data_IF_041707097548
#
_entry.id   IF_041707097548
#
_cell.length_a   1.000
_cell.length_b   1.000
_cell.length_c   1.000
_cell.angle_alpha   90.00
_cell.angle_beta   90.00
_cell.angle_gamma   90.00
#
_symmetry.space_group_name_H-M   'P 1'
#
loop_
_entity.id
_entity.type
_entity.pdbx_description
1 polymer ?
#
# COMPACT_ATOMS: atom_id res chain seq x y z
N UNK A 1 -21.34 6.15 -16.96
CA UNK A 1 -19.82 5.22 -15.94
C UNK A 1 -19.25 5.72 -14.80
N UNK A 2 -19.05 5.77 -13.99
CA UNK A 2 -18.59 6.27 -12.76
C UNK A 2 -17.14 6.18 -13.19
N UNK A 3 -16.27 7.12 -12.77
CA UNK A 3 -14.12 7.31 -13.13
C UNK A 3 -14.25 6.43 -12.24
N UNK A 4 -13.43 5.20 -12.11
CA UNK A 4 -12.82 5.09 -10.87
C UNK A 4 -12.08 6.04 -10.11
N UNK A 5 -11.88 5.75 -9.04
CA UNK A 5 -11.15 6.44 -8.49
C UNK A 5 -9.74 5.78 -7.29
N UNK A 6 -9.31 4.16 -7.38
CA UNK A 6 -8.60 3.94 -7.08
C UNK A 6 -8.69 2.48 -8.07
N UNK A 7 -7.67 1.77 -8.11
CA UNK A 7 -6.77 0.87 -8.90
C UNK A 7 -6.03 0.17 -7.76
N UNK A 8 -6.03 -1.36 -7.79
CA UNK A 8 -5.08 -1.75 -7.34
C UNK A 8 -4.81 -3.40 -8.56
N UNK A 9 -3.57 -3.39 -8.30
CA UNK A 9 -2.67 -4.26 -9.27
C UNK A 9 -1.87 -4.81 -8.63
N UNK A 10 -2.03 -6.35 -9.35
CA UNK A 10 -1.35 -7.45 -8.81
C UNK A 10 0.09 -7.59 -9.11
N UNK A 11 0.87 -8.63 -8.56
CA UNK A 11 2.12 -9.16 -8.97
C UNK A 11 2.51 -9.33 -10.65
N UNK A 12 1.58 -9.53 -10.91
CA UNK A 12 0.96 -10.55 -12.43
C UNK A 12 0.60 -9.59 -13.68
N UNK A 13 0.28 -8.06 -12.67
CA UNK A 13 -0.28 -7.23 -13.84
C UNK A 13 -1.96 -7.10 -13.97
N UNK A 14 -2.67 -7.99 -12.85
CA UNK A 14 -3.78 -8.31 -13.03
C UNK A 14 -4.21 -6.70 -12.26
N UNK A 15 -5.32 -6.11 -12.61
CA UNK A 15 -6.04 -4.92 -12.21
C UNK A 15 -7.23 -4.56 -11.71
N UNK A 16 -7.76 -4.12 -10.71
CA UNK A 16 -8.94 -3.99 -10.10
C UNK A 16 -9.50 -2.65 -9.92
N UNK A 17 -10.41 -1.75 -10.80
CA UNK A 17 -10.99 -0.61 -10.40
C UNK A 17 -11.89 -0.43 -9.33
N UNK A 18 -11.81 0.28 -8.68
CA UNK A 18 -12.24 0.06 -7.46
C UNK A 18 -13.14 -1.14 -6.29
N UNK A 19 -11.83 -1.91 -5.88
CA UNK A 19 -12.11 -3.00 -5.18
C UNK A 19 -12.74 -2.03 -4.28
N UNK A 20 -13.44 -3.26 -3.79
CA UNK A 20 -14.18 -3.44 -1.80
C UNK A 20 -13.06 -3.85 -1.02
N UNK A 21 -13.48 -3.09 0.18
CA UNK A 21 -12.21 -3.47 1.10
C UNK A 21 -12.08 -4.79 1.00
N UNK A 22 -13.27 -5.91 1.27
CA UNK A 22 -12.86 -7.36 1.08
C UNK A 22 -11.94 -7.43 0.05
N UNK A 23 -11.68 -7.20 -1.06
CA UNK A 23 -10.99 -7.01 -2.14
C UNK A 23 -9.69 -6.91 -1.92
N UNK A 24 -9.49 -5.66 -1.22
CA UNK A 24 -8.71 -5.16 -1.03
C UNK A 24 -7.73 -6.07 -0.35
N UNK A 25 -8.09 -6.38 1.04
CA UNK A 25 -8.14 -7.66 2.06
C UNK A 25 -7.31 -8.85 1.62
N UNK A 26 -8.20 -9.67 0.34
CA UNK A 26 -8.20 -10.78 -0.28
C UNK A 26 -6.67 -10.41 -0.97
N UNK A 27 -6.26 -9.13 -1.52
CA UNK A 27 -5.11 -9.01 -2.27
C UNK A 27 -4.12 -9.01 -1.44
N UNK A 28 -4.13 -8.55 -0.27
CA UNK A 28 -2.83 -8.66 0.47
C UNK A 28 -2.79 -9.71 1.22
N UNK A 29 -3.79 -10.47 1.71
CA UNK A 29 -3.76 -12.14 2.05
C UNK A 29 -3.40 -12.92 1.06
N UNK A 30 -3.30 -12.76 0.07
CA UNK A 30 -3.00 -13.89 -1.14
C UNK A 30 -1.18 -13.64 -1.51
N UNK A 31 -1.17 -12.53 -1.03
CA UNK A 31 0.57 -12.42 -1.14
C UNK A 31 1.20 -13.60 -0.21
N UNK A 32 2.45 -13.81 -1.14
CA UNK A 32 3.46 -14.51 -1.02
C UNK A 32 4.86 -14.35 -1.52
N UNK A 33 5.91 -15.78 -0.94
CA UNK A 33 7.39 -15.40 -1.54
C UNK A 33 7.25 -15.14 -3.04
N UNK A 34 6.52 -15.72 -3.35
CA UNK A 34 6.03 -15.64 -4.93
C UNK A 34 5.33 -14.56 -5.70
N UNK A 35 4.52 -14.28 -4.76
CA UNK A 35 2.98 -13.02 -4.82
C UNK A 35 3.94 -11.92 -4.06
N UNK A 36 4.94 -11.10 -4.19
CA UNK A 36 5.37 -10.16 -3.27
C UNK A 36 4.90 -8.77 -3.33
N UNK A 37 4.25 -8.12 -4.14
CA UNK A 37 3.54 -6.72 -4.12
C UNK A 37 2.03 -6.79 -4.36
N UNK A 38 1.30 -5.83 -4.24
CA UNK A 38 0.18 -5.14 -4.20
C UNK A 38 0.89 -3.88 -4.60
N UNK A 39 0.20 -3.18 -6.02
CA UNK A 39 0.56 -1.88 -5.81
C UNK A 39 -1.60 -1.08 -5.89
N UNK A 40 -1.83 -0.07 -4.97
CA UNK A 40 -2.62 0.62 -5.17
C UNK A 40 -2.24 1.96 -5.57
N UNK A 41 -3.06 2.58 -6.52
CA UNK A 41 -3.40 3.71 -7.16
C UNK A 41 -4.03 4.47 -6.97
N UNK A 42 -4.24 6.05 -6.39
CA UNK A 42 -5.58 7.06 -6.76
C UNK A 42 -5.31 7.49 -7.77
N UNK A 43 -6.99 7.50 -9.21
CA UNK A 43 -6.95 7.92 -10.16
C UNK A 43 -7.70 9.05 -10.15
N UNK A 44 -8.61 9.47 -9.11
CA UNK A 44 -9.02 10.90 -8.73
C UNK A 44 -8.11 11.92 -8.62
N UNK A 45 -6.47 12.04 -8.13
CA UNK A 45 -5.71 12.84 -7.67
C UNK A 45 -4.64 13.51 -9.03
N UNK A 46 -4.50 14.30 -9.06
CA UNK A 46 -3.34 14.66 -9.85
C UNK A 46 -2.17 15.48 -9.28
N UNK A 47 -0.82 14.69 -9.80
CA UNK A 47 -0.57 14.13 -10.93
C UNK A 47 -0.79 12.32 -10.89
N UNK A 48 -1.45 12.33 -12.08
CA UNK A 48 -1.65 10.87 -12.41
C UNK A 48 -0.22 9.80 -12.03
N UNK A 49 -0.56 8.61 -11.55
CA UNK A 49 0.69 7.86 -11.24
C UNK A 49 1.68 8.14 -10.31
N UNK A 50 1.38 9.42 -9.35
CA UNK A 50 1.77 10.39 -8.17
C UNK A 50 1.30 9.90 -7.15
N UNK A 51 0.05 9.16 -6.48
CA UNK A 51 -0.18 9.02 -5.77
C UNK A 51 -0.58 7.55 -5.65
N UNK A 52 0.16 6.89 -5.16
CA UNK A 52 0.42 5.17 -5.36
C UNK A 52 0.52 5.10 -3.75
N UNK A 53 -0.31 3.84 -2.83
CA UNK A 53 0.19 2.76 -1.99
C UNK A 53 0.66 1.82 -2.43
N UNK A 54 2.31 1.70 -2.05
CA UNK A 54 2.20 -0.35 -2.63
C UNK A 54 2.57 -1.26 -1.23
N UNK A 55 2.28 -2.40 -1.33
CA UNK A 55 2.79 -3.30 0.36
C UNK A 55 3.58 -4.29 -0.61
N UNK A 56 4.90 -4.29 0.03
CA UNK A 56 5.64 -5.57 -0.11
C UNK A 56 5.36 -6.36 0.32
N UNK A 57 5.97 -7.52 0.27
CA UNK A 57 6.08 -9.35 1.50
C UNK A 57 7.75 -9.25 1.15
N UNK A 58 8.72 -8.75 2.74
CA UNK A 58 9.77 -9.44 2.58
C UNK A 58 10.49 -10.91 2.22
N UNK A 59 11.34 -11.39 2.56
CA UNK A 59 11.49 -12.70 2.63
C UNK A 59 11.78 -13.19 3.92
N UNK A 60 11.99 -12.36 5.36
CA UNK A 60 11.40 -12.53 6.22
C UNK A 60 9.79 -12.30 6.65
N UNK A 61 9.15 -12.36 6.13
CA UNK A 61 7.47 -12.78 5.88
C UNK A 61 7.49 -10.96 6.70
N UNK A 62 8.11 -9.95 6.77
CA UNK A 62 7.55 -9.05 7.07
C UNK A 62 7.05 -7.53 5.71
N UNK A 63 5.93 -6.63 6.07
CA UNK A 63 5.16 -6.15 4.91
C UNK A 63 6.33 -5.01 4.77
N UNK A 64 6.36 -3.95 4.29
CA UNK A 64 7.11 -3.13 3.61
C UNK A 64 6.04 -2.39 3.12
N UNK A 65 5.47 -1.08 3.61
CA UNK A 65 4.42 -0.45 2.54
C UNK A 65 5.43 0.97 2.91
N UNK A 66 5.24 1.01 1.33
CA UNK A 66 5.36 2.64 0.81
C UNK A 66 4.45 2.98 0.09
N UNK A 67 4.26 4.21 0.36
CA UNK A 67 3.28 5.55 -0.35
C UNK A 67 4.02 6.75 -1.04
N UNK A 68 3.48 7.39 -2.14
CA UNK A 68 4.07 8.81 -2.16
C UNK A 68 2.77 9.37 -2.55
N UNK A 69 2.70 10.27 -2.42
CA UNK A 69 1.29 11.79 -2.19
C UNK A 69 1.77 13.22 -3.10
N UNK A 70 1.90 12.49 -4.82
CA UNK A 70 1.93 13.84 -5.62
C UNK A 70 3.12 14.18 -5.78
N UNK A 71 4.34 12.99 -5.76
CA UNK A 71 5.89 13.73 -6.17
C UNK A 71 6.97 12.77 -5.64
N UNK A 72 8.24 13.11 -6.43
CA UNK A 72 9.27 12.06 -5.30
C UNK A 72 9.66 12.67 -4.43
N UNK A 73 9.57 13.83 -3.89
CA UNK A 73 10.06 14.69 -2.68
C UNK A 73 9.15 14.26 -1.98
N UNK A 74 7.62 13.49 -2.21
CA UNK A 74 6.98 12.72 -0.81
C UNK A 74 6.52 11.85 -1.01
N UNK A 75 7.36 11.05 -0.79
CA UNK A 75 7.68 9.50 -0.69
C UNK A 75 8.01 8.80 0.29
N UNK A 76 7.47 8.00 1.15
CA UNK A 76 7.62 7.48 2.52
C UNK A 76 7.48 6.28 2.57
N UNK A 77 7.91 5.23 3.62
CA UNK A 77 7.82 3.77 3.99
C UNK A 77 7.55 3.48 4.68
N UNK A 78 6.95 2.34 5.32
CA UNK A 78 7.14 2.24 7.07
C UNK A 78 7.79 0.29 6.74
N UNK A 79 8.40 0.06 7.75
CA UNK A 79 8.21 -1.59 7.91
C UNK A 79 7.05 -1.68 8.91
N UNK A 80 6.59 -3.47 8.62
CA UNK A 80 5.77 -3.78 9.83
C UNK A 80 5.74 -5.21 9.61
N UNK A 81 6.99 -5.20 10.97
CA UNK A 81 7.40 -6.28 11.71
C UNK A 81 6.21 -7.99 11.51
N UNK A 82 7.21 -8.64 11.06
CA UNK A 82 5.73 -10.39 10.98
C UNK A 82 5.62 -10.30 12.71
N UNK A 83 4.07 -10.58 12.44
CA UNK A 83 3.10 -10.50 13.56
C UNK A 83 3.53 -12.55 13.36
N UNK A 84 3.14 -13.30 14.62
CA UNK A 84 3.16 -14.50 14.45
C UNK A 84 1.48 -14.90 14.57
N UNK A 85 0.63 -14.02 14.54
CA UNK A 85 -0.98 -14.25 14.71
C UNK A 85 -1.29 -14.68 13.21
N UNK A 86 -2.44 -15.55 13.36
CA UNK A 86 -3.32 -15.76 11.83
C UNK A 86 -3.60 -14.71 10.90
N UNK A 87 -3.61 -14.01 11.30
CA UNK A 87 -4.07 -12.38 10.70
C UNK A 87 -3.29 -11.07 10.31
N UNK A 88 -2.06 -11.76 10.18
CA UNK A 88 -0.62 -10.46 10.12
C UNK A 88 -0.86 -9.46 8.91
N UNK A 89 -1.66 -9.49 7.90
CA UNK A 89 -2.03 -8.77 6.99
C UNK A 89 -2.96 -7.58 7.55
N UNK A 90 -3.90 -7.55 8.66
CA UNK A 90 -5.07 -7.03 9.30
C UNK A 90 -4.02 -5.53 9.32
N UNK A 91 -3.21 -5.45 9.92
CA UNK A 91 -2.90 -3.66 10.26
C UNK A 91 -2.15 -3.20 8.68
N UNK A 92 -1.78 -3.67 7.54
CA UNK A 92 -1.70 -3.63 6.94
C UNK A 92 -2.81 -3.29 5.52
N UNK A 93 -3.84 -3.86 5.83
CA UNK A 93 -5.47 -3.75 5.10
C UNK A 93 -5.72 -2.50 5.25
N UNK A 94 -5.68 -2.53 7.15
CA UNK A 94 -6.54 -1.16 7.18
C UNK A 94 -5.96 0.33 6.99
N UNK A 95 -4.40 0.23 7.00
CA UNK A 95 -3.55 1.23 6.53
C UNK A 95 -4.20 1.56 5.12
N UNK A 96 -4.10 0.39 4.11
CA UNK A 96 -4.61 0.45 3.04
C UNK A 96 -5.77 1.16 2.73
N UNK A 97 -6.93 0.62 3.38
CA UNK A 97 -8.76 0.88 3.05
C UNK A 97 -8.64 2.16 3.53
N UNK A 98 -8.21 2.94 4.71
CA UNK A 98 -7.74 3.69 5.56
C UNK A 98 -7.16 5.13 4.39
N UNK A 99 -6.52 4.35 3.71
CA UNK A 99 -6.00 5.30 2.66
C UNK A 99 -6.51 5.74 1.17
N UNK A 100 -7.14 4.77 1.25
CA UNK A 100 -7.92 4.24 -0.08
C UNK A 100 -9.20 5.20 -0.25
N UNK A 101 -10.10 5.48 1.34
CA UNK A 101 -11.10 6.43 1.71
C UNK A 101 -10.62 7.80 1.81
N UNK A 102 -9.26 8.01 1.93
CA UNK A 102 -8.94 9.47 2.14
C UNK A 102 -8.97 9.40 3.61
N UNK A 103 -9.29 8.70 4.73
CA UNK A 103 -9.11 9.00 6.31
C UNK A 103 -7.62 9.23 6.81
N UNK A 104 -7.66 10.67 7.60
CA UNK A 104 -6.15 10.42 8.25
C UNK A 104 -5.33 9.99 8.87
N UNK A 105 -6.33 9.02 9.26
CA UNK A 105 -5.69 8.02 10.76
C UNK A 105 -5.16 6.78 10.16
N UNK A 106 -4.45 6.37 8.61
CA UNK A 106 -3.33 5.80 7.92
C UNK A 106 -2.15 6.35 8.56
N UNK A 107 -1.86 7.77 7.91
CA UNK A 107 -0.48 8.45 8.78
C UNK A 107 -0.08 8.54 10.06
N UNK A 108 -1.41 7.86 11.14
CA UNK A 108 -0.12 8.00 12.60
C UNK A 108 -0.33 5.94 13.18
N UNK A 109 -1.18 5.69 11.66
CA UNK A 109 -1.03 3.65 11.91
C UNK A 109 -0.03 3.20 11.73
N UNK A 110 1.41 3.61 11.13
CA UNK A 110 2.77 3.00 11.03
C UNK A 110 3.74 4.16 11.53
N UNK A 111 4.97 3.47 11.75
CA UNK A 111 6.07 4.31 11.76
C UNK A 111 6.48 4.81 10.40
N UNK A 112 6.24 5.79 9.75
CA UNK A 112 6.62 5.81 7.83
C UNK A 112 7.87 7.12 8.75
N UNK A 113 8.72 6.90 7.15
CA UNK A 113 10.11 7.40 7.11
C UNK A 113 10.00 8.18 5.66
N UNK A 114 10.78 8.81 5.94
CA UNK A 114 10.81 9.98 4.21
C UNK A 114 11.91 8.77 3.70
N UNK A 115 11.71 8.71 1.73
CA UNK A 115 12.26 8.14 1.10
C UNK A 115 12.94 9.10 0.63
N UNK A 116 14.61 9.15 0.13
CA UNK A 116 15.24 7.96 0.00
C UNK A 116 15.33 7.84 1.76
N UNK A 117 16.34 7.03 2.29
CA UNK A 117 16.70 7.03 3.56
C UNK A 117 17.37 8.66 3.78
N UNK A 118 17.47 9.24 4.84
CA UNK A 118 18.48 10.62 4.79
C UNK A 118 19.76 9.85 4.69
N UNK A 119 20.42 9.85 4.05
CA UNK A 119 21.77 9.74 3.80
C UNK A 119 22.60 10.53 4.95
N UNK A 120 23.39 9.94 5.64
CA UNK A 120 24.06 10.49 6.75
C UNK A 120 25.23 11.31 6.10
N UNK A 121 25.03 12.65 6.26
CA UNK A 121 25.43 13.55 6.29
C UNK A 121 27.05 13.58 6.95
#
# INVERSE_FOLDING_TARGET
MATPVLRAIEWDGTSWDDPSDDRMHDLLADMSLTWRFVIFERLDLEPADQHYMQVYLNDDLSYRVEYRDGGPDRHFHAHVPRTNDAFAVEPVAKVVQDWAHGDPAWRNALAWAPWPPAERA
#
